data_IF_557134491796
#
_entry.id   IF_557134491796
#
_cell.length_a   1.000
_cell.length_b   1.000
_cell.length_c   1.000
_cell.angle_alpha   90.00
_cell.angle_beta   90.00
_cell.angle_gamma   90.00
#
_symmetry.space_group_name_H-M   'P 1'
#
loop_
_entity.id
_entity.type
_entity.pdbx_description
1 polymer ?
#
# COMPACT_ATOMS: atom_id res chain seq x y z
N UNK A 1 25.30 -32.13 26.90
CA UNK A 1 24.44 -31.20 26.22
C UNK A 1 25.00 -29.87 26.00
N UNK A 2 26.36 -29.26 26.62
CA UNK A 2 27.68 -28.82 26.35
C UNK A 2 28.01 -29.06 25.39
N UNK A 3 28.81 -30.47 24.96
CA UNK A 3 29.58 -30.98 24.13
C UNK A 3 29.18 -31.18 22.82
N UNK A 4 27.67 -31.42 22.58
CA UNK A 4 27.00 -31.45 21.34
C UNK A 4 26.82 -30.08 20.80
N UNK A 5 26.76 -29.28 21.25
CA UNK A 5 26.94 -27.36 21.43
C UNK A 5 28.23 -26.68 20.65
N UNK A 6 28.95 -27.43 21.77
CA UNK A 6 30.32 -26.79 21.21
C UNK A 6 30.80 -27.79 19.74
N UNK A 7 30.44 -28.78 19.58
CA UNK A 7 30.95 -29.37 17.87
C UNK A 7 30.19 -29.02 16.94
N UNK A 8 28.89 -28.77 17.36
CA UNK A 8 28.38 -27.92 16.04
C UNK A 8 28.73 -26.88 15.83
N UNK A 9 29.40 -25.99 16.80
CA UNK A 9 29.69 -24.62 17.10
C UNK A 9 30.91 -24.59 16.14
N UNK A 10 31.89 -25.80 16.07
CA UNK A 10 33.23 -25.77 15.52
C UNK A 10 32.61 -26.08 14.05
N UNK A 11 31.75 -26.69 14.02
CA UNK A 11 31.62 -27.20 12.54
C UNK A 11 31.15 -26.24 11.39
N UNK A 12 29.98 -25.11 12.12
CA UNK A 12 29.15 -24.28 11.77
C UNK A 12 30.11 -23.45 11.34
N UNK A 13 31.02 -23.05 12.41
CA UNK A 13 31.78 -21.77 12.39
C UNK A 13 33.30 -21.90 11.28
N UNK A 14 33.46 -23.40 11.19
CA UNK A 14 34.34 -23.72 9.92
C UNK A 14 34.21 -23.32 8.32
N UNK A 15 32.97 -23.57 8.32
CA UNK A 15 32.10 -23.48 6.85
C UNK A 15 31.45 -22.14 6.65
N UNK A 16 31.43 -21.62 8.18
CA UNK A 16 30.87 -20.05 7.93
C UNK A 16 32.47 -19.34 7.31
N UNK A 17 33.30 -19.29 8.12
CA UNK A 17 34.74 -19.28 8.02
C UNK A 17 35.13 -18.87 6.39
N UNK A 18 34.98 -19.95 5.87
CA UNK A 18 35.06 -20.40 4.03
C UNK A 18 34.19 -19.45 3.56
N UNK A 19 32.90 -19.58 3.88
CA UNK A 19 31.63 -18.58 3.04
C UNK A 19 32.45 -17.45 3.01
N UNK A 20 33.01 -16.86 4.47
CA UNK A 20 33.20 -15.35 4.17
C UNK A 20 34.71 -15.00 3.50
N UNK A 21 35.57 -15.77 3.07
CA UNK A 21 36.70 -15.82 2.54
C UNK A 21 35.88 -16.03 1.10
N UNK A 22 35.80 -16.48 0.55
CA UNK A 22 34.79 -16.48 -0.75
C UNK A 22 33.96 -15.19 -1.47
N UNK A 23 33.41 -14.91 -0.58
CA UNK A 23 32.61 -13.70 -0.77
C UNK A 23 33.91 -12.03 -0.28
N UNK A 24 34.32 -11.52 0.36
CA UNK A 24 35.32 -11.23 0.52
C UNK A 24 36.47 -11.21 -1.59
N UNK A 25 36.95 -12.47 -1.57
CA UNK A 25 37.54 -12.90 -3.02
C UNK A 25 36.57 -11.97 -3.95
N UNK A 26 35.60 -12.41 -4.01
CA UNK A 26 34.23 -11.62 -4.91
C UNK A 26 34.58 -10.54 -4.82
N UNK A 27 34.21 -9.90 -3.45
CA UNK A 27 33.94 -8.64 -3.73
C UNK A 27 35.39 -8.04 -4.15
N UNK A 28 36.33 -8.22 -3.57
CA UNK A 28 37.42 -7.76 -4.03
C UNK A 28 37.69 -7.71 -5.80
N UNK A 29 37.01 -8.73 -6.56
CA UNK A 29 37.56 -9.21 -7.91
C UNK A 29 36.13 -7.73 -8.49
N UNK A 30 35.21 -7.72 -7.70
CA UNK A 30 34.24 -6.54 -7.85
C UNK A 30 32.90 -6.84 -7.07
N UNK A 31 32.57 -5.35 -6.91
CA UNK A 31 31.55 -5.15 -6.02
C UNK A 31 30.07 -5.78 -6.34
N UNK A 32 29.91 -6.50 -5.76
CA UNK A 32 28.26 -7.16 -5.25
C UNK A 32 27.47 -6.90 -4.42
N UNK A 33 26.56 -6.42 -4.47
CA UNK A 33 25.49 -6.49 -3.36
C UNK A 33 24.99 -7.94 -2.78
N UNK A 34 25.12 -8.78 -3.98
CA UNK A 34 24.82 -10.03 -2.74
C UNK A 34 25.81 -10.60 -2.14
N UNK A 35 27.17 -10.25 -2.51
CA UNK A 35 28.29 -11.17 -1.84
C UNK A 35 28.60 -9.99 -0.64
N UNK A 36 28.40 -8.69 -0.69
CA UNK A 36 28.07 -8.00 0.19
C UNK A 36 26.81 -8.06 1.48
N UNK A 37 26.09 -8.90 0.68
CA UNK A 37 24.43 -8.96 2.30
C UNK A 37 24.79 -10.24 2.72
N UNK A 38 25.67 -11.20 1.67
CA UNK A 38 26.58 -12.70 2.13
C UNK A 38 27.23 -12.72 3.54
N UNK A 39 28.37 -11.83 3.01
CA UNK A 39 29.48 -11.27 3.95
C UNK A 39 28.91 -10.73 5.36
N UNK A 40 28.45 -10.49 5.03
CA UNK A 40 27.40 -9.85 6.53
C UNK A 40 26.58 -10.51 7.71
N UNK A 41 25.78 -11.63 6.63
CA UNK A 41 24.93 -12.65 7.66
C UNK A 41 25.94 -13.65 7.82
N UNK A 42 27.04 -14.26 6.94
CA UNK A 42 27.81 -14.94 7.81
C UNK A 42 28.67 -14.18 9.03
N UNK A 43 29.16 -12.95 8.96
CA UNK A 43 29.62 -12.24 10.17
C UNK A 43 28.44 -12.59 11.34
N UNK A 44 27.64 -12.06 11.21
CA UNK A 44 26.18 -11.82 11.98
C UNK A 44 25.69 -13.46 12.50
N UNK A 45 26.24 -14.26 11.71
CA UNK A 45 26.27 -15.41 12.15
C UNK A 45 26.99 -16.02 13.01
N UNK A 46 28.23 -16.15 12.93
CA UNK A 46 29.33 -16.08 14.34
C UNK A 46 29.69 -15.28 15.21
N UNK A 47 29.12 -13.97 15.41
CA UNK A 47 28.87 -13.17 16.33
C UNK A 47 27.89 -14.02 17.01
N UNK A 48 26.62 -14.36 16.84
CA UNK A 48 26.15 -14.38 17.47
C UNK A 48 25.97 -16.11 18.31
N UNK A 49 26.66 -17.44 17.79
CA UNK A 49 27.30 -18.41 17.87
C UNK A 49 28.31 -18.13 18.68
N UNK A 50 29.10 -17.15 18.49
CA UNK A 50 30.35 -17.51 19.52
C UNK A 50 30.02 -16.74 20.65
N UNK A 51 28.71 -15.74 20.96
CA UNK A 51 28.44 -14.97 22.16
C UNK A 51 27.84 -15.85 23.17
N UNK A 52 26.84 -17.06 22.42
CA UNK A 52 26.13 -18.39 22.71
C UNK A 52 27.21 -19.09 23.40
N UNK A 53 28.47 -19.86 22.97
CA UNK A 53 29.34 -20.27 23.25
C UNK A 53 30.40 -19.65 24.53
N UNK A 54 30.48 -17.84 24.88
CA UNK A 54 31.31 -17.51 25.72
C UNK A 54 32.09 -17.17 25.12
N UNK A 55 32.26 -17.37 23.90
CA UNK A 55 33.79 -16.67 22.81
C UNK A 55 33.49 -14.88 22.79
N UNK A 56 33.40 -14.09 23.69
CA UNK A 56 33.28 -12.81 23.86
C UNK A 56 34.50 -12.46 22.76
N UNK A 57 35.76 -12.67 22.57
CA UNK A 57 36.65 -12.39 21.75
C UNK A 57 36.28 -12.44 20.39
N UNK A 58 36.00 -13.21 19.47
CA UNK A 58 35.19 -13.62 18.55
C UNK A 58 34.26 -12.75 18.28
N UNK A 59 33.22 -12.78 19.08
CA UNK A 59 32.12 -12.45 19.10
C UNK A 59 32.21 -10.65 19.11
N UNK A 60 32.83 -10.23 19.74
CA UNK A 60 32.87 -8.62 19.93
C UNK A 60 33.93 -7.83 18.50
N UNK A 61 34.70 -8.96 17.59
CA UNK A 61 35.33 -8.68 16.18
C UNK A 61 34.76 -8.93 15.35
N UNK A 62 33.70 -9.86 15.51
CA UNK A 62 32.89 -9.65 14.29
C UNK A 62 31.74 -9.20 14.32
N UNK A 63 31.33 -8.56 15.64
CA UNK A 63 30.49 -7.50 15.72
C UNK A 63 30.75 -5.88 15.00
N UNK A 64 32.33 -5.99 15.66
CA UNK A 64 32.56 -4.62 14.65
C UNK A 64 32.44 -4.42 13.05
N UNK A 65 33.17 -5.61 12.55
CA UNK A 65 32.76 -6.00 10.90
C UNK A 65 31.86 -6.19 10.57
N UNK A 66 30.43 -6.69 11.31
CA UNK A 66 29.60 -6.22 11.11
C UNK A 66 28.69 -4.79 11.21
N UNK A 67 29.22 -4.32 12.17
CA UNK A 67 28.85 -2.75 12.43
C UNK A 67 28.98 -2.04 11.03
N UNK A 68 30.16 -2.48 10.77
CA UNK A 68 31.20 -1.62 9.34
C UNK A 68 30.41 -1.87 7.86
N UNK A 69 30.61 -3.62 7.80
CA UNK A 69 29.35 -3.80 6.85
C UNK A 69 28.17 -3.61 7.03
N UNK A 70 27.12 -3.31 7.79
CA UNK A 70 26.03 -2.68 8.31
C UNK A 70 25.87 -1.59 7.29
N UNK A 71 27.09 -0.34 7.60
CA UNK A 71 26.56 1.08 7.13
C UNK A 71 27.54 1.09 5.64
N UNK A 72 28.10 0.09 5.16
CA UNK A 72 28.05 -0.40 3.21
C UNK A 72 26.92 -0.59 2.69
N UNK A 73 26.12 -1.80 3.38
CA UNK A 73 24.87 -1.96 3.14
C UNK A 73 23.88 -1.17 2.77
N UNK A 74 23.76 -0.30 4.04
CA UNK A 74 23.28 1.23 3.90
C UNK A 74 23.26 2.08 3.43
N UNK A 75 24.29 2.35 2.70
CA UNK A 75 24.79 3.35 1.65
C UNK A 75 25.63 4.53 2.36
N UNK A 76 26.15 4.19 3.42
CA UNK A 76 26.54 5.07 5.02
C UNK A 76 28.10 5.43 4.46
N UNK A 77 28.56 4.37 4.10
CA UNK A 77 29.84 4.10 3.80
C UNK A 77 29.88 3.50 2.53
N UNK A 78 31.05 3.93 1.79
CA UNK A 78 31.28 3.18 -0.28
C UNK A 78 32.29 2.00 1.20
N UNK A 79 32.40 1.08 0.08
CA UNK A 79 33.45 -0.51 -0.07
C UNK A 79 34.93 0.14 -0.41
N UNK A 80 35.46 0.67 -0.18
CA UNK A 80 36.68 0.94 -0.73
C UNK A 80 37.50 -0.23 -0.53
N UNK A 81 39.25 0.07 -1.08
CA UNK A 81 40.17 -1.02 -0.93
C UNK A 81 40.51 -0.74 0.62
N UNK A 82 40.87 0.15 1.31
CA UNK A 82 40.58 0.32 2.87
C UNK A 82 39.60 -0.78 3.68
N UNK A 83 38.49 -0.75 3.66
CA UNK A 83 37.32 -1.28 4.06
C UNK A 83 37.36 -2.84 3.76
N UNK A 84 37.77 -3.11 2.52
CA UNK A 84 37.94 -4.47 2.09
C UNK A 84 39.18 -5.23 2.75
N UNK A 85 40.58 -4.57 2.92
CA UNK A 85 41.41 -4.89 3.77
C UNK A 85 41.11 -5.39 4.91
N UNK A 86 40.75 -4.13 5.78
CA UNK A 86 39.88 -4.27 7.23
C UNK A 86 38.72 -5.49 7.41
N UNK A 87 38.26 -6.20 6.53
CA UNK A 87 37.22 -7.37 6.31
C UNK A 87 38.23 -8.52 6.49
N UNK A 88 39.55 -8.51 5.41
CA UNK A 88 40.44 -9.97 5.48
C UNK A 88 41.00 -9.84 6.83
N UNK A 89 41.60 -8.73 7.49
CA UNK A 89 42.19 -8.57 8.30
C UNK A 89 41.68 -9.22 9.45
N UNK A 90 40.57 -8.80 9.35
CA UNK A 90 39.25 -8.99 10.76
C UNK A 90 38.99 -11.08 10.42
N UNK A 91 38.56 -10.78 9.58
CA UNK A 91 38.24 -12.56 8.83
C UNK A 91 39.80 -13.23 9.07
N UNK A 92 40.79 -13.01 8.97
CA UNK A 92 42.32 -14.00 9.43
C UNK A 92 42.18 -13.75 10.97
N UNK A 93 41.78 -12.83 11.56
CA UNK A 93 41.83 -12.72 13.01
C UNK A 93 40.87 -13.65 13.81
N UNK A 94 39.43 -13.77 12.92
CA UNK A 94 38.75 -14.74 13.66
C UNK A 94 39.01 -15.91 13.89
N UNK A 95 39.45 -16.32 12.13
CA UNK A 95 40.44 -17.57 11.84
C UNK A 95 41.00 -17.81 13.17
N UNK A 96 42.36 -17.11 13.17
CA UNK A 96 43.31 -17.28 14.25
C UNK A 96 42.97 -17.41 15.88
N UNK A 97 41.55 -16.55 16.04
CA UNK A 97 40.89 -16.67 17.40
C UNK A 97 40.48 -18.00 17.47
N UNK A 98 39.64 -18.53 16.37
CA UNK A 98 39.05 -19.69 16.29
C UNK A 98 39.86 -21.07 16.05
N UNK A 99 40.97 -21.14 15.73
CA UNK A 99 41.88 -22.02 15.81
C UNK A 99 42.55 -21.99 17.03
N UNK A 100 42.43 -21.30 17.72
CA UNK A 100 43.34 -20.97 19.29
C UNK A 100 42.37 -21.85 20.07
N UNK A 101 41.07 -21.49 20.05
CA UNK A 101 39.86 -21.81 20.75
C UNK A 101 39.77 -23.64 20.35
N UNK A 102 40.05 -24.04 19.29
CA UNK A 102 39.95 -25.29 18.35
C UNK A 102 40.89 -26.04 18.78
N UNK A 103 42.27 -25.99 18.80
CA UNK A 103 43.53 -26.52 19.48
C UNK A 103 43.81 -26.41 21.15
N UNK A 104 43.37 -25.75 21.44
CA UNK A 104 43.72 -25.42 23.13
C UNK A 104 44.70 -24.84 22.83
N UNK A 105 45.32 -23.55 22.07
CA UNK A 105 46.32 -23.56 22.54
C UNK A 105 47.27 -22.40 23.27
N UNK A 106 48.58 -22.60 23.63
CA UNK A 106 49.39 -21.71 24.95
C UNK A 106 48.68 -20.75 25.19
N UNK A 107 48.37 -20.32 26.65
CA UNK A 107 48.13 -19.26 26.99
C UNK A 107 48.67 -17.76 26.35
N UNK A 108 49.65 -17.68 26.42
CA UNK A 108 50.69 -16.60 25.65
C UNK A 108 49.91 -16.53 24.46
N UNK A 109 50.32 -16.98 23.34
CA UNK A 109 49.89 -17.09 21.93
C UNK A 109 48.59 -16.80 21.86
N UNK A 110 47.43 -16.91 22.79
CA UNK A 110 45.95 -16.45 22.82
C UNK A 110 45.80 -14.38 23.29
N UNK A 111 46.74 -14.27 24.11
CA UNK A 111 47.17 -13.19 24.43
C UNK A 111 47.26 -12.24 23.48
N UNK A 112 48.35 -12.33 22.91
CA UNK A 112 48.96 -11.65 21.71
C UNK A 112 47.98 -11.78 20.31
N UNK A 113 46.59 -13.13 19.83
CA UNK A 113 45.71 -12.89 19.12
C UNK A 113 44.51 -11.65 19.63
N UNK A 114 44.43 -11.95 20.79
CA UNK A 114 43.49 -11.01 21.30
C UNK A 114 43.71 -9.30 21.53
N UNK A 115 45.34 -9.48 21.92
CA UNK A 115 45.49 -7.90 21.44
C UNK A 115 45.12 -7.45 20.17
N UNK A 116 45.99 -7.75 19.41
CA UNK A 116 45.67 -7.79 17.59
C UNK A 116 44.03 -7.60 16.95
N UNK A 117 43.09 -8.24 17.65
CA UNK A 117 42.13 -8.12 17.66
C UNK A 117 41.44 -7.04 18.05
N UNK A 118 42.15 -6.51 19.26
CA UNK A 118 41.45 -5.07 19.80
C UNK A 118 41.58 -4.17 19.15
N UNK A 119 43.08 -3.98 18.46
CA UNK A 119 43.56 -3.03 17.85
C UNK A 119 42.92 -2.72 16.65
N UNK A 120 42.45 -3.52 15.64
CA UNK A 120 41.50 -3.82 14.82
C UNK A 120 40.20 -3.34 14.83
N UNK A 121 39.78 -3.56 16.06
CA UNK A 121 38.34 -3.23 16.42
C UNK A 121 38.13 -1.58 16.48
N UNK A 122 39.81 -0.91 17.46
CA UNK A 122 40.03 0.41 17.61
C UNK A 122 39.75 0.94 16.20
N UNK A 123 40.68 0.46 14.92
CA UNK A 123 40.38 1.46 13.89
C UNK A 123 39.10 1.21 13.09
N UNK A 124 38.42 0.14 13.37
CA UNK A 124 37.22 0.49 12.81
C UNK A 124 36.26 1.00 13.38
N UNK A 125 36.32 1.52 15.12
CA UNK A 125 35.79 2.72 15.58
C UNK A 125 36.03 3.53 15.16
N UNK A 126 37.22 3.96 15.13
CA UNK A 126 37.62 5.47 14.44
C UNK A 126 37.29 5.80 13.20
N UNK A 127 37.15 4.62 11.82
CA UNK A 127 36.95 5.11 10.62
C UNK A 127 35.23 5.28 11.01
N UNK A 128 34.21 3.92 11.51
CA UNK A 128 32.72 4.42 11.82
C UNK A 128 32.38 6.02 12.62
N UNK A 129 32.84 6.61 13.30
CA UNK A 129 33.23 8.06 13.94
C UNK A 129 33.24 8.74 12.95
N UNK A 130 34.13 8.78 12.29
CA UNK A 130 35.05 9.76 11.24
C UNK A 130 34.03 9.97 10.25
N UNK A 131 33.11 9.16 9.77
CA UNK A 131 31.91 8.91 8.88
C UNK A 131 30.80 9.24 9.40
N UNK A 132 30.49 9.18 10.46
CA UNK A 132 29.50 9.67 11.47
C UNK A 132 29.58 10.89 11.76
N UNK A 133 30.74 11.94 11.79
CA UNK A 133 30.72 13.34 11.88
C UNK A 133 30.90 14.14 10.08
N UNK A 134 31.52 13.76 9.39
CA UNK A 134 31.60 13.80 7.87
C UNK A 134 29.91 14.37 7.88
N UNK A 135 29.41 13.31 8.13
CA UNK A 135 27.53 13.16 7.45
C UNK A 135 26.73 14.47 7.88
N UNK A 136 27.17 15.11 9.20
CA UNK A 136 26.16 16.29 8.97
C UNK A 136 25.59 17.07 7.85
N UNK A 137 25.93 17.00 7.03
CA UNK A 137 26.06 18.15 5.84
C UNK A 137 25.40 18.06 4.35
N UNK A 138 25.11 16.88 4.33
CA UNK A 138 23.76 16.50 3.34
C UNK A 138 23.14 15.60 3.63
N UNK A 139 21.28 15.63 3.74
CA UNK A 139 20.62 14.79 3.67
C UNK A 139 19.71 14.63 1.69
N UNK A 140 21.00 13.99 0.78
CA UNK A 140 20.17 13.12 0.15
C UNK A 140 20.42 11.75 0.30
N UNK A 141 19.38 11.58 0.69
CA UNK A 141 19.17 9.95 0.52
C UNK A 141 19.01 9.32 -0.91
N UNK A 142 20.20 8.49 -1.07
CA UNK A 142 20.38 7.73 -2.34
C UNK A 142 19.47 6.81 -2.13
N UNK A 143 18.27 6.68 -2.94
CA UNK A 143 17.32 5.44 -3.02
C UNK A 143 17.84 4.44 -3.91
N UNK A 144 17.64 3.21 -3.46
CA UNK A 144 18.36 1.62 -3.94
C UNK A 144 17.61 0.64 -3.06
N UNK A 145 16.43 -0.24 -3.46
CA UNK A 145 16.44 -1.55 -3.53
C UNK A 145 16.66 -2.01 -2.41
N UNK A 146 15.12 -2.25 -1.01
CA UNK A 146 15.08 -2.96 0.13
C UNK A 146 13.90 -3.58 -1.18
N UNK A 147 13.72 -5.01 -0.98
CA UNK A 147 12.82 -5.74 -1.48
C UNK A 147 13.00 -7.20 -1.08
N UNK A 148 12.19 -7.68 0.01
CA UNK A 148 11.61 -8.68 0.48
C UNK A 148 11.57 -9.80 -0.28
N UNK A 149 12.77 -10.83 -0.08
CA UNK A 149 12.86 -11.85 -0.95
C UNK A 149 11.57 -12.74 -1.34
N UNK A 150 10.85 -12.59 -0.43
CA UNK A 150 9.63 -13.25 -0.79
C UNK A 150 8.35 -12.58 -2.11
N UNK A 151 9.36 -11.72 -2.49
CA UNK A 151 9.37 -10.88 -3.21
C UNK A 151 9.92 -10.76 -4.70
N UNK A 152 10.98 -11.23 -4.77
CA UNK A 152 12.19 -11.66 -5.72
C UNK A 152 11.59 -12.66 -6.82
N UNK A 153 11.55 -12.44 -7.63
CA UNK A 153 11.77 -13.03 -9.14
C UNK A 153 9.56 -12.97 -9.63
N UNK A 154 8.96 -12.02 -8.74
CA UNK A 154 7.90 -12.16 -9.81
C UNK A 154 7.60 -11.03 -10.90
N UNK A 155 7.40 -11.85 -12.03
CA UNK A 155 7.58 -11.73 -13.72
C UNK A 155 5.81 -11.17 -13.75
N UNK A 156 6.03 -9.95 -12.93
CA UNK A 156 4.44 -9.06 -13.80
C UNK A 156 5.05 -7.46 -13.55
N UNK A 157 5.06 -6.97 -14.48
CA UNK A 157 5.60 -5.31 -14.82
C UNK A 157 4.07 -4.49 -14.79
N UNK A 158 3.83 -4.39 -14.11
CA UNK A 158 2.44 -3.28 -14.35
C UNK A 158 2.87 -2.02 -14.71
N UNK A 159 2.19 -1.67 -15.79
CA UNK A 159 2.30 -0.62 -16.85
C UNK A 159 2.22 0.70 -15.16
N UNK A 160 1.52 0.53 -14.42
CA UNK A 160 1.70 1.78 -13.05
C UNK A 160 2.09 1.72 -11.96
N UNK A 161 3.14 2.67 -11.08
CA UNK A 161 3.80 2.54 -10.50
C UNK A 161 3.14 2.98 -9.47
N UNK A 162 2.96 2.36 -7.50
CA UNK A 162 2.41 3.23 -7.01
C UNK A 162 3.24 3.16 -5.71
N UNK A 163 3.08 4.26 -4.73
CA UNK A 163 3.53 4.51 -3.49
C UNK A 163 2.50 4.15 -2.41
N UNK A 164 3.15 3.37 -1.31
CA UNK A 164 1.85 3.02 -0.43
C UNK A 164 2.65 2.95 0.67
N UNK A 165 1.97 3.39 1.77
CA UNK A 165 2.41 4.10 3.19
C UNK A 165 0.88 3.07 3.68
N UNK A 166 1.33 2.65 4.85
CA UNK A 166 0.45 1.43 5.97
C UNK A 166 1.35 2.36 7.50
N UNK A 167 0.05 2.49 7.59
CA UNK A 167 0.27 2.84 9.48
C UNK A 167 -0.53 1.72 9.96
N UNK A 168 0.43 1.50 11.10
CA UNK A 168 -0.31 0.34 12.31
C UNK A 168 -0.55 0.58 13.23
N UNK A 169 -1.79 0.30 13.79
CA UNK A 169 -2.62 0.18 15.27
C UNK A 169 -1.34 0.14 15.98
N UNK A 170 -1.68 0.89 17.16
CA UNK A 170 -0.44 0.60 18.70
C UNK A 170 -1.23 -1.09 19.46
N UNK A 171 -2.12 -1.20 18.54
CA UNK A 171 -2.65 -2.50 19.62
C UNK A 171 -2.32 -4.33 18.41
N UNK A 172 -1.39 -3.82 17.47
CA UNK A 172 -0.96 -4.90 17.03
C UNK A 172 -0.93 -6.28 17.97
N UNK A 173 -1.14 -7.70 17.98
CA UNK A 173 -1.03 -8.82 18.72
C UNK A 173 0.23 -9.28 18.21
N UNK A 174 0.73 -8.97 16.86
CA UNK A 174 2.31 -9.66 16.62
C UNK A 174 1.93 -8.96 15.23
N UNK A 175 3.58 -8.65 15.12
CA UNK A 175 3.45 -7.47 13.90
C UNK A 175 3.91 -8.51 12.18
N UNK A 176 4.77 -9.21 12.72
CA UNK A 176 5.21 -10.32 11.65
C UNK A 176 3.78 -10.77 10.77
N UNK A 177 2.52 -11.54 11.19
CA UNK A 177 1.94 -12.27 10.43
C UNK A 177 0.60 -11.00 9.75
N UNK A 178 0.66 -10.11 10.27
CA UNK A 178 0.30 -8.58 9.82
C UNK A 178 0.62 -8.36 8.37
N UNK A 179 2.67 -8.80 8.45
CA UNK A 179 3.45 -7.88 7.13
C UNK A 179 3.12 -8.74 6.29
N UNK A 180 3.66 -10.49 6.79
CA UNK A 180 3.43 -11.59 5.73
C UNK A 180 1.93 -11.31 5.09
N UNK A 181 0.92 -11.11 5.59
CA UNK A 181 -0.90 -10.99 5.39
C UNK A 181 -0.33 -10.02 3.97
N UNK A 182 0.25 -9.01 3.86
CA UNK A 182 0.23 -7.68 3.29
C UNK A 182 1.54 -8.17 2.20
N UNK A 183 2.45 -8.46 2.34
CA UNK A 183 3.35 -8.71 1.20
C UNK A 183 2.65 -10.11 0.63
N UNK A 184 1.92 -11.11 1.06
CA UNK A 184 1.13 -12.17 0.32
C UNK A 184 -0.01 -11.38 -0.37
N UNK A 185 -0.48 -10.92 0.11
CA UNK A 185 -1.38 -10.12 -1.21
C UNK A 185 -1.08 -9.17 -2.32
N UNK A 186 0.24 -8.51 -2.10
CA UNK A 186 1.20 -7.84 -2.91
C UNK A 186 0.92 -9.08 -4.45
N UNK A 187 1.45 -10.54 -4.12
CA UNK A 187 1.68 -11.76 -5.72
C UNK A 187 0.19 -11.53 -6.10
N UNK A 188 -1.06 -10.94 -5.34
CA UNK A 188 -2.01 -10.95 -6.11
C UNK A 188 -2.25 -9.71 -7.28
N UNK A 189 -1.54 -8.59 -6.95
CA UNK A 189 -1.80 -7.52 -7.50
C UNK A 189 -1.22 -6.89 -8.15
N UNK A 190 0.34 -7.55 -8.38
CA UNK A 190 1.29 -6.78 -9.40
C UNK A 190 2.80 -6.86 -7.93
N UNK A 191 4.08 -6.60 -8.78
CA UNK A 191 5.55 -6.86 -8.24
C UNK A 191 5.81 -5.22 -7.30
N UNK A 192 6.82 -6.03 -6.42
CA UNK A 192 7.23 -4.91 -4.82
C UNK A 192 8.50 -4.35 -5.84
N UNK A 193 8.78 -3.08 -6.09
CA UNK A 193 9.56 -2.13 -6.62
C UNK A 193 10.75 -1.79 -5.25
N UNK A 194 9.81 -1.64 -4.17
CA UNK A 194 10.97 -1.09 -3.00
C UNK A 194 9.70 -1.02 -1.90
N UNK A 195 10.45 -1.69 -0.66
CA UNK A 195 9.91 -1.90 0.61
C UNK A 195 10.67 -1.32 1.67
N UNK A 196 10.29 -0.31 2.91
CA UNK A 196 11.25 -0.06 4.03
C UNK A 196 11.61 -1.32 4.89
N UNK A 197 10.75 -2.43 4.67
CA UNK A 197 10.74 -3.14 5.83
C UNK A 197 12.05 -4.38 4.85
N UNK A 198 12.34 -5.29 5.15
CA UNK A 198 13.24 -6.42 4.66
C UNK A 198 12.60 -7.42 5.30
N UNK A 199 13.23 -8.43 4.67
CA UNK A 199 13.01 -10.10 5.28
C UNK A 199 13.72 -10.09 7.15
N UNK A 200 14.33 -8.86 7.42
CA UNK A 200 15.29 -9.18 8.70
C UNK A 200 13.97 -8.58 9.95
N UNK A 201 13.88 -7.25 9.06
CA UNK A 201 12.90 -6.28 9.70
C UNK A 201 11.43 -7.53 10.29
N UNK A 202 10.93 -8.34 9.22
CA UNK A 202 9.98 -9.07 9.58
C UNK A 202 10.36 -10.15 10.84
N UNK A 203 11.68 -10.84 10.89
CA UNK A 203 11.54 -11.45 11.93
C UNK A 203 12.09 -11.24 13.15
N UNK A 204 12.54 -9.92 13.01
CA UNK A 204 12.51 -9.06 14.47
C UNK A 204 11.55 -8.94 15.11
N UNK A 205 10.37 -7.94 14.09
CA UNK A 205 8.59 -8.28 14.29
C UNK A 205 8.24 -9.12 15.05
N UNK A 206 8.61 -10.24 15.06
CA UNK A 206 8.32 -11.42 15.87
C UNK A 206 8.55 -11.79 17.40
N UNK A 207 9.99 -10.59 17.74
CA UNK A 207 10.80 -10.29 19.18
C UNK A 207 10.09 -9.15 19.44
N UNK A 208 10.25 -7.78 18.36
CA UNK A 208 9.57 -6.68 19.26
C UNK A 208 8.95 -5.78 18.45
N UNK A 209 7.74 -5.33 18.43
CA UNK A 209 7.01 -4.18 17.34
C UNK A 209 7.22 -3.08 17.50
N UNK A 210 8.70 -2.85 16.78
CA UNK A 210 9.23 -1.55 16.56
C UNK A 210 9.02 -0.99 14.87
N UNK A 211 8.07 -1.62 13.99
CA UNK A 211 7.89 -1.04 13.19
C UNK A 211 6.60 -0.52 12.72
N UNK A 212 6.17 1.20 13.28
CA UNK A 212 5.14 2.00 12.84
C UNK A 212 4.18 2.31 11.85
N UNK A 213 4.97 1.45 10.35
CA UNK A 213 4.66 2.11 9.14
C UNK A 213 5.35 1.21 8.28
N UNK A 214 4.62 0.24 7.25
CA UNK A 214 5.49 0.04 5.83
C UNK A 214 5.25 0.97 4.93
N UNK A 215 5.87 1.63 4.11
CA UNK A 215 6.31 1.97 2.99
C UNK A 215 7.04 1.46 1.90
N UNK A 216 6.21 1.14 0.65
CA UNK A 216 6.13 0.47 -0.50
C UNK A 216 6.10 1.20 -1.53
N UNK A 217 7.29 0.33 -3.12
CA UNK A 217 6.64 1.19 -3.89
C UNK A 217 6.66 -0.20 -4.69
N UNK A 218 5.23 -0.76 -5.51
CA UNK A 218 4.72 -1.32 -6.22
C UNK A 218 4.67 -0.92 -8.09
N UNK A 219 4.83 -1.84 -8.82
CA UNK A 219 4.43 -2.10 -10.10
C UNK A 219 3.18 -3.22 -10.37
N UNK A 220 1.95 -2.31 -10.90
CA UNK A 220 0.42 -2.79 -11.02
C UNK A 220 -0.44 -2.59 -12.13
N UNK A 221 -0.74 -3.48 -13.06
CA UNK A 221 -1.99 -3.40 -13.26
C UNK A 221 -3.28 -2.91 -13.45
N UNK A 222 -3.43 -2.66 -11.48
CA UNK A 222 -4.52 -2.27 -11.34
C UNK A 222 -4.18 -1.04 -10.95
N UNK A 223 -5.90 -0.43 -10.66
CA UNK A 223 -6.11 1.05 -10.17
C UNK A 223 -5.66 1.26 -9.16
N UNK A 224 -5.24 1.96 -8.36
CA UNK A 224 -4.76 2.65 -7.24
C UNK A 224 -6.30 2.33 -6.32
N UNK A 225 -7.77 2.71 -6.67
CA UNK A 225 -8.55 2.09 -6.11
C UNK A 225 -8.56 0.76 -5.71
N UNK A 226 -8.05 0.07 -6.75
CA UNK A 226 -8.41 -1.41 -6.19
C UNK A 226 -7.32 -1.81 -5.62
N UNK A 227 -5.93 -1.52 -5.88
CA UNK A 227 -4.91 -1.62 -4.50
C UNK A 227 -5.75 -1.44 -3.13
N UNK A 228 -6.04 -0.30 -3.11
CA UNK A 228 -6.33 0.27 -1.52
C UNK A 228 -7.09 -0.87 -1.08
N UNK A 229 -7.91 -2.19 -1.88
CA UNK A 229 -8.82 -3.26 -0.96
C UNK A 229 -7.48 -4.47 -0.53
N UNK A 230 -6.58 -4.04 -1.31
CA UNK A 230 -5.45 -5.48 -0.95
C UNK A 230 -5.05 -5.01 0.67
N UNK A 231 -4.55 -4.07 0.80
CA UNK A 231 -4.09 -3.54 1.63
C UNK A 231 -4.89 -2.80 2.91
N UNK A 232 -6.03 -2.94 2.79
CA UNK A 232 -7.10 -2.74 4.02
C UNK A 232 -7.17 -4.10 4.63
N UNK A 233 -6.74 -4.38 5.94
CA UNK A 233 -6.33 -5.81 6.21
C UNK A 233 -6.40 -5.68 7.71
N UNK A 234 -6.65 -6.60 8.43
CA UNK A 234 -6.58 -6.20 10.11
C UNK A 234 -5.44 -5.31 10.91
N UNK A 235 -6.09 -4.32 11.50
CA UNK A 235 -4.24 -3.47 12.56
C UNK A 235 -3.97 -2.87 11.63
N UNK A 236 -4.09 -2.41 10.79
CA UNK A 236 -4.06 -1.24 9.47
C UNK A 236 -5.00 0.16 10.04
N UNK A 237 -4.31 0.63 10.24
CA UNK A 237 -4.91 2.15 10.96
C UNK A 237 -5.48 2.96 9.38
N UNK A 238 -4.19 3.37 8.80
CA UNK A 238 -4.28 4.18 7.41
C UNK A 238 -3.10 3.13 6.44
N UNK A 239 -4.04 3.53 5.38
CA UNK A 239 -3.60 3.07 3.78
C UNK A 239 -3.41 4.68 3.17
N UNK A 240 -2.29 4.84 2.65
CA UNK A 240 -2.66 6.17 1.55
C UNK A 240 -1.74 5.24 0.13
N UNK A 241 -2.20 4.93 -0.79
CA UNK A 241 -1.68 4.89 -1.92
C UNK A 241 -1.41 5.77 -2.78
N UNK A 242 -0.43 6.35 -3.61
CA UNK A 242 -0.08 7.32 -4.49
C UNK A 242 0.63 7.03 -5.78
N UNK A 243 -0.44 7.51 -7.23
CA UNK A 243 0.36 7.15 -8.11
C UNK A 243 1.52 7.46 -8.38
N UNK A 244 2.42 6.91 -8.93
CA UNK A 244 3.70 7.62 -9.22
C UNK A 244 4.16 7.88 -10.86
N UNK A 245 2.71 7.27 -11.73
CA UNK A 245 3.05 7.85 -13.37
C UNK A 245 2.97 9.02 -13.51
N UNK A 246 3.80 9.75 -14.58
CA UNK A 246 3.56 10.65 -14.87
C UNK A 246 2.65 11.74 -14.60
N UNK A 247 1.37 11.28 -14.94
CA UNK A 247 0.54 11.87 -15.13
C UNK A 247 -0.44 12.60 -13.86
N UNK A 248 0.13 12.40 -12.86
CA UNK A 248 -1.17 12.59 -11.61
C UNK A 248 0.08 13.25 -10.50
N UNK A 249 1.20 13.19 -10.38
CA UNK A 249 2.30 14.04 -9.18
C UNK A 249 1.77 15.42 -9.32
N UNK A 250 0.65 16.13 -10.06
CA UNK A 250 0.58 17.52 -10.21
C UNK A 250 -1.04 17.39 -9.64
N UNK A 251 -1.45 16.70 -9.01
CA UNK A 251 -2.87 16.85 -8.50
C UNK A 251 -2.76 15.94 -6.75
N UNK A 252 -2.40 16.77 -5.74
CA UNK A 252 -2.95 16.66 -4.79
C UNK A 252 -4.43 15.66 -3.97
N UNK A 253 -3.74 14.57 -3.22
CA UNK A 253 -5.23 13.95 -2.47
C UNK A 253 -5.89 14.49 -1.36
N UNK A 254 -6.90 14.46 -1.34
CA UNK A 254 -7.65 14.97 0.19
C UNK A 254 -7.01 14.05 0.82
N UNK A 255 -6.93 14.56 2.37
CA UNK A 255 -6.28 13.72 3.60
C UNK A 255 -7.31 12.80 3.59
N UNK A 256 -7.20 11.69 4.15
CA UNK A 256 -8.07 10.75 5.22
C UNK A 256 -8.33 10.94 6.55
N UNK A 257 -9.16 12.22 6.47
CA UNK A 257 -9.33 12.74 8.20
C UNK A 257 -10.89 12.52 8.48
N UNK A 258 -11.18 12.39 9.61
CA UNK A 258 -12.85 12.75 10.17
C UNK A 258 -13.69 13.86 9.66
N UNK A 259 -12.85 15.27 9.27
CA UNK A 259 -13.65 16.24 8.36
C UNK A 259 -13.90 15.85 6.81
N UNK A 260 -12.79 15.28 6.45
CA UNK A 260 -12.94 15.19 4.77
C UNK A 260 -14.11 13.85 4.64
N UNK A 261 -13.61 13.06 5.71
CA UNK A 261 -14.72 11.72 5.91
C UNK A 261 -16.20 12.22 5.66
N UNK A 262 -16.33 13.13 6.60
CA UNK A 262 -18.13 13.47 6.85
C UNK A 262 -18.44 14.41 5.56
N UNK A 263 -18.04 15.12 5.31
CA UNK A 263 -17.73 15.86 3.94
C UNK A 263 -18.60 14.91 2.62
N UNK A 264 -17.84 13.82 2.28
CA UNK A 264 -18.11 12.91 1.69
C UNK A 264 -19.55 12.07 1.63
N UNK A 265 -19.87 11.67 3.38
CA UNK A 265 -20.84 10.99 3.41
C UNK A 265 -21.87 12.02 3.06
N UNK A 266 -21.83 13.29 3.89
CA UNK A 266 -22.89 14.17 3.91
C UNK A 266 -23.12 14.96 1.85
N UNK A 267 -22.26 14.62 1.03
CA UNK A 267 -22.01 15.26 -0.25
C UNK A 267 -22.57 13.82 -1.15
N UNK A 268 -22.45 12.71 -0.91
CA UNK A 268 -23.04 11.52 -1.53
C UNK A 268 -24.62 10.95 -1.18
N UNK A 269 -25.08 11.76 0.05
CA UNK A 269 -26.35 11.61 0.74
C UNK A 269 -27.86 13.06 0.20
N UNK A 270 -26.98 14.08 0.10
CA UNK A 270 -27.28 15.33 0.06
C UNK A 270 -27.86 15.27 -1.40
N UNK A 271 -26.61 15.69 -2.21
CA UNK A 271 -26.38 16.41 -3.84
C UNK A 271 -27.35 15.24 -4.45
N UNK A 272 -27.32 13.89 -4.41
CA UNK A 272 -28.08 12.90 -5.60
C UNK A 272 -29.83 13.04 -5.63
N UNK A 273 -30.07 14.15 -4.40
CA UNK A 273 -31.33 14.46 -4.30
C UNK A 273 -31.89 15.51 -5.22
N UNK A 274 -30.82 16.37 -6.02
CA UNK A 274 -31.33 17.47 -6.92
C UNK A 274 -31.35 16.67 -8.44
N UNK A 275 -30.82 15.36 -8.32
CA UNK A 275 -31.03 14.64 -9.66
C UNK A 275 -32.90 14.50 -10.19
N UNK A 276 -33.66 14.25 -9.35
CA UNK A 276 -34.75 14.49 -10.09
C UNK A 276 -35.46 15.72 -10.30
N UNK A 277 -35.36 16.74 -10.14
CA UNK A 277 -35.18 17.95 -10.57
C UNK A 277 -34.82 18.26 -11.91
N UNK A 278 -33.70 17.88 -12.20
CA UNK A 278 -32.50 18.41 -13.27
C UNK A 278 -32.55 17.10 -14.33
N UNK A 279 -33.05 16.32 -14.05
CA UNK A 279 -33.20 14.74 -15.43
C UNK A 279 -34.57 14.74 -15.58
N UNK A 280 -35.70 15.03 -14.82
CA UNK A 280 -36.85 14.74 -14.78
C UNK A 280 -37.96 15.77 -13.99
N UNK A 281 -37.79 17.10 -14.93
CA UNK A 281 -38.59 18.15 -14.05
C UNK A 281 -40.53 17.41 -14.14
N UNK A 282 -40.92 17.45 -13.12
CA UNK A 282 -42.53 17.63 -13.46
C UNK A 282 -42.93 18.15 -13.77
N UNK A 283 -44.41 18.17 -14.93
CA UNK A 283 -44.95 19.08 -15.50
C UNK A 283 -45.56 20.11 -14.42
N UNK A 284 -45.72 20.09 -13.24
CA UNK A 284 -45.61 20.75 -12.14
C UNK A 284 -44.42 21.62 -11.25
N UNK A 285 -43.55 21.92 -11.91
CA UNK A 285 -41.97 22.51 -11.34
C UNK A 285 -42.24 23.65 -10.74
N UNK A 286 -42.33 23.13 -9.06
CA UNK A 286 -43.14 23.97 -7.78
C UNK A 286 -41.63 25.20 -7.47
N UNK A 287 -41.58 26.20 -8.01
CA UNK A 287 -40.47 26.74 -7.85
C UNK A 287 -39.55 27.18 -6.48
N UNK A 288 -41.22 27.25 -5.36
CA UNK A 288 -40.76 27.29 -4.27
C UNK A 288 -39.68 26.47 -3.39
N UNK A 289 -40.31 25.02 -3.95
CA UNK A 289 -40.09 23.74 -3.77
C UNK A 289 -38.51 23.36 -3.80
N UNK A 290 -38.03 23.61 -5.18
CA UNK A 290 -36.96 23.74 -5.43
C UNK A 290 -35.88 24.70 -5.25
N UNK A 291 -36.68 25.88 -4.49
CA UNK A 291 -35.29 27.36 -4.28
C UNK A 291 -35.14 26.62 -2.69
N UNK A 292 -36.25 26.02 -2.35
CA UNK A 292 -35.91 25.57 -0.59
C UNK A 292 -34.85 24.46 -0.68
N UNK A 293 -35.05 23.42 -1.79
CA UNK A 293 -33.88 22.22 -1.68
C UNK A 293 -32.61 22.54 -1.58
N UNK A 294 -32.78 23.57 -3.40
CA UNK A 294 -31.27 23.94 -3.38
C UNK A 294 -30.59 25.11 -2.11
N UNK A 295 -31.67 25.18 -1.44
CA UNK A 295 -30.76 26.50 0.02
C UNK A 295 -30.60 25.58 0.96
N UNK A 296 -31.29 23.90 1.21
CA UNK A 296 -31.13 23.20 2.27
C UNK A 296 -29.19 22.40 2.11
N UNK A 297 -29.66 22.25 0.82
CA UNK A 297 -28.53 21.20 0.24
C UNK A 297 -27.18 22.06 -0.44
N UNK A 298 -27.38 23.29 -0.25
CA UNK A 298 -26.51 24.53 -0.49
C UNK A 298 -25.29 24.35 1.30
N UNK A 299 -26.55 24.55 2.11
CA UNK A 299 -26.06 24.95 3.41
C UNK A 299 -25.08 23.77 3.44
N UNK A 300 -25.77 22.12 3.86
CA UNK A 300 -25.58 21.26 4.36
C UNK A 300 -23.89 20.79 3.45
N UNK A 301 -24.05 20.79 2.40
CA UNK A 301 -22.48 20.65 1.30
C UNK A 301 -21.58 22.04 1.64
N UNK A 302 -21.64 22.98 1.90
CA UNK A 302 -21.27 24.31 2.21
C UNK A 302 -20.48 24.32 3.64
N UNK A 303 -21.56 23.41 4.41
CA UNK A 303 -20.83 23.36 5.96
C UNK A 303 -19.90 22.37 6.51
N UNK A 304 -20.09 21.31 5.55
CA UNK A 304 -19.48 19.99 5.62
C UNK A 304 -17.66 20.39 4.72
N UNK A 305 -17.86 20.96 3.55
CA UNK A 305 -16.64 21.43 2.88
C UNK A 305 -15.73 21.93 3.51
N UNK A 306 -16.25 22.90 4.08
CA UNK A 306 -15.22 24.28 4.83
C UNK A 306 -14.90 23.65 6.17
N UNK A 307 -15.15 22.33 6.17
CA UNK A 307 -13.98 21.34 7.56
C UNK A 307 -13.43 21.38 7.07
N UNK A 308 -12.81 20.55 6.01
CA UNK A 308 -11.66 20.23 5.11
C UNK A 308 -10.20 20.74 4.94
N UNK A 309 -9.37 20.48 5.63
CA UNK A 309 -7.93 21.19 6.82
C UNK A 309 -7.21 21.08 5.18
N UNK A 310 -6.93 20.91 4.15
CA UNK A 310 -6.42 20.70 2.69
C UNK A 310 -7.03 22.41 2.02
N UNK A 311 -5.85 23.15 2.33
CA UNK A 311 -5.89 24.49 2.04
C UNK A 311 -6.26 24.29 0.45
N UNK A 312 -5.93 24.11 -0.85
CA UNK A 312 -6.07 23.94 -1.91
C UNK A 312 -7.40 23.37 -2.48
N UNK A 313 -7.20 22.22 -2.04
CA UNK A 313 -8.44 20.87 -2.78
C UNK A 313 -9.72 21.47 -2.00
N UNK A 314 -9.62 21.80 -0.55
CA UNK A 314 -11.02 22.19 -0.08
C UNK A 314 -11.83 23.61 -0.32
N UNK A 315 -10.48 24.41 -0.45
CA UNK A 315 -11.03 25.65 -1.29
C UNK A 315 -11.47 25.24 -2.99
N UNK A 316 -10.50 24.72 -3.62
CA UNK A 316 -11.44 24.22 -4.72
C UNK A 316 -12.55 23.59 -4.85
N UNK A 317 -13.05 22.52 -4.23
CA UNK A 317 -13.89 21.79 -4.12
C UNK A 317 -15.44 22.86 -3.61
N UNK A 318 -14.99 24.00 -2.58
CA UNK A 318 -15.61 24.84 -1.94
C UNK A 318 -16.32 25.76 -3.22
N UNK A 319 -14.85 26.49 -3.73
CA UNK A 319 -15.58 27.23 -5.35
C UNK A 319 -17.17 26.75 -6.27
N UNK A 320 -16.19 25.35 -6.41
CA UNK A 320 -16.91 24.60 -7.58
C UNK A 320 -18.59 24.14 -6.81
N UNK A 321 -18.83 23.67 -5.83
CA UNK A 321 -20.37 23.61 -4.65
C UNK A 321 -20.42 24.84 -5.40
N UNK A 322 -19.70 26.03 -4.83
CA UNK A 322 -20.62 27.33 -4.89
C UNK A 322 -20.88 27.95 -5.93
N UNK A 323 -20.24 27.61 -6.95
CA UNK A 323 -20.67 28.07 -8.09
C UNK A 323 -21.65 27.16 -8.86
N UNK A 324 -21.65 25.81 -8.37
CA UNK A 324 -22.60 25.34 -8.94
C UNK A 324 -24.21 25.47 -8.68
N UNK A 325 -24.35 26.26 -6.75
CA UNK A 325 -25.36 25.96 -6.27
C UNK A 325 -26.14 27.59 -7.03
N UNK A 326 -25.12 28.36 -6.48
CA UNK A 326 -25.54 29.96 -7.75
C UNK A 326 -25.97 30.05 -9.06
N UNK A 327 -25.44 29.00 -9.60
CA UNK A 327 -26.08 28.42 -11.00
C UNK A 327 -27.39 28.15 -10.36
N UNK A 328 -27.99 27.36 -9.74
CA UNK A 328 -29.32 26.55 -9.57
C UNK A 328 -30.02 27.42 -9.02
N UNK A 329 -30.05 28.86 -8.19
CA UNK A 329 -30.47 29.84 -8.15
C UNK A 329 -30.41 30.71 -8.87
N UNK A 330 -29.76 30.96 -10.10
CA UNK A 330 -30.09 31.55 -11.39
C UNK A 330 -30.61 30.94 -12.11
N UNK A 331 -30.64 29.82 -12.18
CA UNK A 331 -31.80 29.10 -12.94
C UNK A 331 -32.97 28.67 -12.62
N UNK A 332 -33.26 29.03 -10.89
CA UNK A 332 -34.15 29.29 -10.34
C UNK A 332 -34.94 31.10 -10.96
N UNK A 333 -33.89 31.88 -10.97
CA UNK A 333 -34.69 33.17 -11.30
C UNK A 333 -35.12 33.19 -12.84
N UNK A 334 -34.96 32.60 -13.90
CA UNK A 334 -35.18 32.81 -15.21
C UNK A 334 -36.38 33.07 -15.86
N UNK A 335 -36.60 33.75 -17.20
CA UNK A 335 -38.02 33.62 -17.75
C UNK A 335 -37.63 32.28 -19.07
N UNK A 336 -38.88 31.70 -19.62
CA UNK A 336 -39.42 30.50 -19.84
C UNK A 336 -38.30 30.33 -20.80
N UNK A 337 -37.85 31.37 -22.11
CA UNK A 337 -37.01 30.74 -23.06
C UNK A 337 -35.49 30.25 -22.99
N UNK A 338 -35.27 31.05 -21.22
CA UNK A 338 -33.11 30.78 -21.23
C UNK A 338 -33.45 29.51 -20.54
N UNK A 339 -34.61 28.76 -20.23
CA UNK A 339 -34.67 27.45 -19.09
C UNK A 339 -33.85 26.17 -19.53
N UNK A 340 -34.25 26.05 -21.14
CA UNK A 340 -33.99 24.41 -21.88
C UNK A 340 -31.73 24.73 -21.91
N UNK A 341 -31.43 25.72 -22.31
CA UNK A 341 -29.92 26.12 -22.80
C UNK A 341 -29.22 25.87 -21.07
N UNK A 342 -29.68 26.92 -19.99
CA UNK A 342 -29.47 27.14 -18.49
C UNK A 342 -29.78 25.48 -18.37
N UNK A 343 -30.80 24.79 -18.31
CA UNK A 343 -30.82 23.68 -17.90
C UNK A 343 -30.08 22.45 -18.54
N UNK A 344 -29.80 22.51 -19.70
CA UNK A 344 -28.38 21.69 -20.32
C UNK A 344 -27.05 21.96 -19.37
N UNK A 345 -26.68 23.29 -19.55
CA UNK A 345 -25.60 23.66 -18.85
C UNK A 345 -25.50 23.17 -17.29
N UNK A 346 -26.57 23.30 -16.62
CA UNK A 346 -26.55 22.99 -15.23
C UNK A 346 -26.77 21.43 -14.97
N UNK A 347 -27.37 20.40 -16.50
CA UNK A 347 -27.00 19.32 -15.65
C UNK A 347 -25.73 18.84 -16.09
N UNK A 348 -25.03 19.54 -17.15
CA UNK A 348 -23.34 19.06 -17.30
C UNK A 348 -22.98 19.65 -16.44
N UNK A 349 -22.96 20.61 -15.38
CA UNK A 349 -22.28 21.45 -14.54
C UNK A 349 -22.45 20.33 -12.52
N UNK A 350 -23.65 19.40 -12.86
CA UNK A 350 -24.28 19.16 -12.23
C UNK A 350 -23.45 17.75 -12.19
N UNK A 351 -23.32 17.16 -13.36
CA UNK A 351 -22.45 15.58 -13.52
C UNK A 351 -21.07 16.13 -13.11
N UNK A 352 -20.23 16.84 -14.10
CA UNK A 352 -18.84 17.43 -13.87
C UNK A 352 -18.69 17.53 -12.17
N UNK A 353 -19.42 18.27 -11.38
CA UNK A 353 -19.16 18.46 -9.91
C UNK A 353 -18.91 16.77 -9.21
N UNK A 354 -20.29 16.22 -9.69
CA UNK A 354 -20.66 14.72 -8.82
C UNK A 354 -19.32 13.71 -9.75
N UNK A 355 -18.63 13.48 -10.74
CA UNK A 355 -17.72 13.04 -11.28
C UNK A 355 -16.25 13.77 -10.77
N UNK A 356 -16.19 14.98 -10.29
CA UNK A 356 -14.33 15.82 -9.86
C UNK A 356 -15.09 14.94 -7.97
N UNK A 357 -15.71 15.36 -7.74
CA UNK A 357 -15.99 14.46 -6.19
C UNK A 357 -15.86 12.89 -6.09
N UNK A 358 -16.59 12.67 -7.10
CA UNK A 358 -16.29 10.69 -6.96
C UNK A 358 -15.24 10.53 -7.24
N UNK A 359 -14.62 11.11 -7.92
CA UNK A 359 -13.02 10.89 -8.14
C UNK A 359 -12.33 10.85 -7.00
N UNK A 360 -12.40 11.64 -6.13
CA UNK A 360 -11.71 11.62 -4.87
C UNK A 360 -11.88 10.62 -4.06
N UNK A 361 -13.13 9.96 -4.20
CA UNK A 361 -13.34 8.31 -3.71
C UNK A 361 -13.77 7.43 -3.93
N UNK A 362 -13.39 7.29 -5.52
CA UNK A 362 -13.61 6.63 -6.66
C UNK A 362 -13.10 4.98 -5.97
N UNK A 363 -13.98 3.95 -5.55
CA UNK A 363 -13.33 2.59 -4.63
C UNK A 363 -12.89 2.65 -3.14
N UNK A 364 -12.42 3.85 -2.54
CA UNK A 364 -12.40 4.24 -1.48
C UNK A 364 -13.98 4.43 -0.61
N UNK A 365 -13.46 4.44 0.64
CA UNK A 365 -14.75 4.65 1.74
C UNK A 365 -16.09 4.31 0.92
N UNK A 366 -16.73 5.29 1.10
CA UNK A 366 -18.41 5.18 0.49
C UNK A 366 -18.71 4.02 -0.72
N UNK A 367 -17.93 4.09 -1.32
CA UNK A 367 -17.59 3.14 -2.55
C UNK A 367 -16.35 2.38 -2.88
N UNK A 368 -16.92 1.04 -2.80
CA UNK A 368 -15.85 -0.24 -3.08
C UNK A 368 -16.34 -0.86 -4.57
N UNK A 369 -15.32 -1.40 -5.68
CA UNK A 369 -15.30 -1.67 -6.74
C UNK A 369 -14.53 -3.02 -6.42
N UNK A 370 -15.05 -3.87 -7.27
CA UNK A 370 -14.94 -4.85 -7.52
C UNK A 370 -14.90 -5.43 -9.23
N UNK A 371 -13.51 -5.41 -9.76
CA UNK A 371 -13.15 -6.15 -10.96
C UNK A 371 -13.17 -7.66 -11.37
N UNK A 372 -14.22 -8.26 -11.91
CA UNK A 372 -14.11 -9.66 -12.12
C UNK A 372 -13.49 -9.95 -13.17
N UNK A 373 -12.75 -11.04 -13.02
CA UNK A 373 -11.59 -11.22 -14.28
C UNK A 373 -11.57 -12.71 -14.96
N UNK A 374 -12.40 -13.34 -14.19
CA UNK A 374 -12.07 -14.87 -14.76
C UNK A 374 -13.21 -15.49 -13.86
N UNK A 375 -13.49 -17.29 -14.42
CA UNK A 375 -14.44 -17.67 -14.02
C UNK A 375 -13.74 -18.01 -12.33
N UNK A 376 -14.97 -18.63 -12.13
CA UNK A 376 -15.12 -18.55 -10.15
C UNK A 376 -15.19 -17.25 -9.54
N UNK A 377 -15.34 -16.07 -10.10
CA UNK A 377 -14.81 -14.82 -9.32
C UNK A 377 -15.75 -14.10 -8.41
N UNK A 378 -16.84 -15.44 -7.80
CA UNK A 378 -17.80 -15.66 -6.44
C UNK A 378 -16.79 -15.62 -5.62
N UNK A 379 -15.71 -16.30 -5.27
CA UNK A 379 -14.44 -16.50 -4.01
C UNK A 379 -13.49 -15.55 -3.81
N UNK A 380 -13.63 -14.78 -5.22
CA UNK A 380 -12.30 -13.49 -4.88
C UNK A 380 -13.32 -12.36 -4.51
N UNK A 381 -14.74 -12.42 -5.08
CA UNK A 381 -15.53 -11.04 -4.33
C UNK A 381 -16.00 -11.45 -3.03
N UNK A 382 -16.19 -12.89 -2.28
CA UNK A 382 -16.36 -13.00 -0.95
C UNK A 382 -14.78 -12.68 -0.07
N UNK A 383 -14.04 -13.24 -0.20
CA UNK A 383 -12.50 -12.58 0.56
C UNK A 383 -12.78 -11.04 0.24
N UNK A 384 -12.74 -10.36 -1.13
CA UNK A 384 -13.05 -8.74 -0.94
C UNK A 384 -14.17 -8.15 0.23
N UNK A 385 -15.18 -8.82 0.03
CA UNK A 385 -16.16 -8.71 1.44
C UNK A 385 -15.58 -8.53 2.62
N UNK A 386 -15.12 -9.70 2.91
CA UNK A 386 -14.81 -10.34 4.04
C UNK A 386 -13.58 -9.03 4.53
N UNK A 387 -12.96 -8.52 3.57
CA UNK A 387 -11.78 -7.36 4.38
C UNK A 387 -12.16 -6.09 4.06
N UNK A 388 -13.29 -6.10 3.38
CA UNK A 388 -13.80 -4.56 3.33
C UNK A 388 -14.35 -4.23 4.56
N UNK A 389 -13.70 -2.30 4.38
CA UNK A 389 -14.52 -2.15 5.65
C UNK A 389 -16.34 -1.79 5.35
N UNK A 390 -17.00 -2.76 6.23
CA UNK A 390 -18.43 -2.60 6.08
C UNK A 390 -19.33 -1.48 6.84
N UNK A 391 -18.55 -0.79 7.58
CA UNK A 391 -19.07 0.43 8.50
C UNK A 391 -19.06 1.53 7.93
N UNK A 392 -17.61 1.95 6.87
CA UNK A 392 -17.98 3.16 5.93
C UNK A 392 -18.73 3.08 4.75
N UNK A 393 -18.15 1.43 4.13
CA UNK A 393 -18.97 1.68 2.83
C UNK A 393 -20.51 1.78 2.91
N UNK A 394 -21.00 1.99 1.88
CA UNK A 394 -22.47 2.28 1.57
C UNK A 394 -22.78 1.60 -0.10
N UNK A 395 -22.29 1.47 -0.70
CA UNK A 395 -21.96 0.80 -2.13
C UNK A 395 -21.06 -0.16 -2.72
N UNK A 396 -21.11 -1.31 -3.30
CA UNK A 396 -20.30 -2.18 -3.94
C UNK A 396 -20.78 -1.88 -4.82
N UNK A 397 -19.98 -1.59 -6.37
CA UNK A 397 -19.51 -1.76 -7.52
C UNK A 397 -18.94 -2.89 -8.46
N UNK A 398 -20.04 -3.91 -8.60
CA UNK A 398 -19.66 -5.15 -9.22
C UNK A 398 -18.91 -5.19 -10.52
N UNK A 399 -17.96 -4.88 -11.05
CA UNK A 399 -17.68 -4.89 -12.63
C UNK A 399 -17.45 -6.21 -13.04
N UNK A 400 -18.74 -6.28 -14.14
CA UNK A 400 -19.03 -8.21 -14.53
C UNK A 400 -18.28 -7.67 -16.54
N UNK A 401 -17.79 -6.41 -16.69
CA UNK A 401 -17.07 -5.78 -18.14
C UNK A 401 -16.78 -7.21 -18.77
N UNK A 402 -15.89 -7.57 -17.98
CA UNK A 402 -14.66 -8.92 -18.57
C UNK A 402 -15.59 -10.26 -18.56
N UNK A 403 -16.18 -10.19 -17.98
CA UNK A 403 -17.03 -11.34 -18.06
C UNK A 403 -17.67 -11.96 -19.51
N UNK A 404 -17.23 -13.37 -20.51
CA UNK A 404 -18.09 -13.58 -21.24
C UNK A 404 -19.41 -14.42 -20.99
N UNK A 405 -19.32 -15.17 -19.42
CA UNK A 405 -20.29 -15.95 -19.33
C UNK A 405 -20.56 -16.39 -17.61
N UNK A 406 -21.88 -16.61 -16.64
CA UNK A 406 -21.95 -16.49 -15.20
C UNK A 406 -22.79 -17.70 -14.98
N UNK A 407 -21.62 -18.76 -14.26
CA UNK A 407 -22.38 -19.86 -14.43
C UNK A 407 -23.80 -20.09 -12.83
N UNK A 408 -24.78 -21.16 -13.17
CA UNK A 408 -25.62 -20.84 -12.35
C UNK A 408 -25.24 -21.17 -10.88
N UNK A 409 -24.51 -21.57 -10.58
CA UNK A 409 -23.34 -21.37 -9.52
C UNK A 409 -23.40 -20.22 -8.42
N UNK A 410 -22.51 -19.38 -9.75
CA UNK A 410 -22.25 -17.69 -9.45
C UNK A 410 -23.13 -17.34 -9.08
N UNK A 411 -24.19 -17.49 -9.81
CA UNK A 411 -25.68 -16.74 -9.87
C UNK A 411 -25.77 -16.44 -8.54
N UNK A 412 -26.43 -18.15 -8.13
CA UNK A 412 -26.92 -18.48 -6.67
C UNK A 412 -25.94 -17.83 -5.77
N UNK A 413 -24.23 -18.18 -5.69
CA UNK A 413 -23.85 -17.41 -4.61
C UNK A 413 -24.17 -15.72 -4.71
N UNK A 414 -23.85 -15.38 -6.44
CA UNK A 414 -23.94 -13.31 -5.67
C UNK A 414 -25.18 -13.14 -4.94
N UNK A 415 -26.44 -13.48 -5.33
CA UNK A 415 -27.49 -13.48 -4.59
C UNK A 415 -27.93 -13.93 -3.09
N UNK A 416 -26.42 -14.58 -2.64
CA UNK A 416 -26.55 -14.72 -0.80
C UNK A 416 -25.50 -13.22 -0.67
N UNK A 417 -24.67 -13.23 -1.68
CA UNK A 417 -24.05 -12.06 -1.00
C UNK A 417 -24.26 -10.85 -1.02
N UNK A 418 -25.06 -10.38 -1.95
CA UNK A 418 -26.10 -9.59 -2.60
C UNK A 418 -27.33 -9.38 -1.12
N UNK A 419 -26.94 -10.29 -0.49
CA UNK A 419 -28.65 -10.32 0.54
C UNK A 419 -27.86 -10.17 1.98
N UNK A 420 -26.37 -10.77 1.93
CA UNK A 420 -25.74 -9.91 2.78
C UNK A 420 -25.06 -9.16 3.33
N UNK A 421 -24.85 -8.35 2.00
CA UNK A 421 -24.64 -6.90 1.68
C UNK A 421 -25.50 -6.32 2.47
N UNK A 422 -26.63 -6.63 1.61
CA UNK A 422 -28.26 -5.34 2.10
C UNK A 422 -28.42 -5.78 3.40
N UNK A 423 -28.20 -6.80 4.18
CA UNK A 423 -28.46 -6.52 5.85
C UNK A 423 -27.56 -5.75 6.25
N UNK A 424 -26.31 -5.58 6.01
CA UNK A 424 -25.14 -4.84 6.48
C UNK A 424 -25.58 -3.27 5.88
N UNK A 425 -26.87 -2.68 4.85
CA UNK A 425 -26.95 -1.45 4.76
C UNK A 425 -26.11 -1.10 3.30
N UNK A 426 -24.93 -2.22 3.08
CA UNK A 426 -24.43 -2.08 1.38
C UNK A 426 -25.28 -2.67 0.37
N UNK A 427 -25.26 -1.18 -0.56
CA UNK A 427 -26.16 -1.88 -1.90
C UNK A 427 -25.17 -2.12 -3.19
N UNK A 428 -25.14 -3.32 -3.42
CA UNK A 428 -24.70 -3.84 -4.65
C UNK A 428 -25.07 -3.17 -5.91
N UNK A 429 -24.41 -3.59 -6.78
CA UNK A 429 -24.40 -2.21 -8.41
C UNK A 429 -23.50 -3.14 -9.33
N UNK A 430 -24.22 -3.58 -10.45
CA UNK A 430 -23.36 -4.04 -11.43
C UNK A 430 -23.09 -3.29 -12.66
N UNK A 431 -21.87 -3.27 -12.86
CA UNK A 431 -21.49 -2.75 -13.96
C UNK A 431 -21.72 -3.55 -15.03
N UNK A 432 -21.86 -3.15 -16.11
CA UNK A 432 -22.06 -3.77 -17.50
C UNK A 432 -21.56 -3.12 -18.63
N UNK A 433 -20.06 -2.86 -19.25
CA UNK A 433 -19.77 -2.26 -20.57
C UNK A 433 -20.00 -2.52 -21.46
N UNK A 434 -20.35 -1.90 -22.62
CA UNK A 434 -21.02 -2.38 -24.09
C UNK A 434 -20.42 -3.72 -24.74
N UNK A 435 -19.48 -4.31 -24.34
CA UNK A 435 -19.30 -5.21 -25.38
C UNK A 435 -19.75 -6.50 -24.63
N UNK A 436 -20.34 -6.74 -23.51
CA UNK A 436 -21.28 -7.75 -23.50
C UNK A 436 -22.38 -7.98 -23.10
N UNK A 437 -22.86 -6.40 -23.24
CA UNK A 437 -24.36 -5.79 -22.51
C UNK A 437 -25.20 -6.85 -22.71
N UNK A 438 -25.72 -7.54 -24.04
CA UNK A 438 -26.99 -8.18 -24.29
C UNK A 438 -27.02 -9.35 -23.61
N UNK A 439 -25.99 -9.76 -23.63
CA UNK A 439 -25.97 -11.00 -22.93
C UNK A 439 -26.15 -11.07 -21.66
N UNK A 440 -25.66 -10.30 -20.46
CA UNK A 440 -25.96 -9.86 -19.61
C UNK A 440 -26.41 -9.37 -18.96
N UNK A 441 -27.54 -8.10 -19.45
CA UNK A 441 -29.10 -7.92 -19.19
C UNK A 441 -29.92 -9.01 -19.36
N UNK A 442 -29.87 -10.09 -20.64
CA UNK A 442 -30.55 -11.19 -20.17
C UNK A 442 -30.60 -11.75 -19.38
N UNK A 443 -29.16 -12.12 -18.72
CA UNK A 443 -28.82 -13.06 -17.64
C UNK A 443 -29.86 -12.58 -16.56
N UNK A 444 -29.42 -11.18 -16.12
CA UNK A 444 -29.81 -10.60 -14.54
C UNK A 444 -31.19 -10.36 -15.02
N UNK A 445 -31.90 -10.20 -16.08
CA UNK A 445 -33.31 -9.64 -16.72
C UNK A 445 -33.88 -11.47 -16.53
N UNK A 446 -33.46 -12.64 -16.45
CA UNK A 446 -33.66 -13.78 -16.20
C UNK A 446 -34.33 -14.04 -14.93
N UNK A 447 -33.53 -13.72 -13.61
CA UNK A 447 -33.38 -13.72 -12.51
C UNK A 447 -34.02 -12.90 -11.53
N UNK A 448 -34.94 -11.66 -12.36
CA UNK A 448 -35.28 -10.30 -12.06
C UNK A 448 -36.50 -10.37 -10.70
N UNK A 449 -37.25 -11.39 -11.25
CA UNK A 449 -38.36 -11.87 -10.41
C UNK A 449 -37.57 -13.12 -8.55
N UNK A 450 -36.62 -13.70 -9.00
CA UNK A 450 -36.02 -14.07 -7.95
C UNK A 450 -35.15 -13.03 -6.95
N UNK A 451 -34.30 -12.05 -7.75
CA UNK A 451 -33.73 -11.72 -7.30
C UNK A 451 -32.97 -10.23 -7.96
N UNK A 452 -34.10 -8.62 -8.00
CA UNK A 452 -33.65 -7.64 -8.80
C UNK A 452 -32.01 -7.18 -8.81
N UNK A 453 -31.39 -6.98 -9.52
CA UNK A 453 -29.84 -6.40 -9.59
C UNK A 453 -30.11 -5.13 -10.79
N UNK A 454 -29.76 -4.05 -10.08
CA UNK A 454 -29.28 -2.78 -10.48
C UNK A 454 -28.11 -2.37 -11.81
N UNK A 455 -28.42 -2.54 -12.92
CA UNK A 455 -27.58 -2.32 -13.64
C UNK A 455 -27.26 -1.42 -14.17
N UNK A 456 -25.55 -0.80 -14.76
CA UNK A 456 -25.41 0.41 -14.90
C UNK A 456 -24.02 0.15 -15.86
N UNK A 457 -24.32 1.37 -16.44
CA UNK A 457 -23.10 1.56 -17.90
C UNK A 457 -22.16 1.93 -17.16
N UNK A 458 -21.99 3.09 -16.42
CA UNK A 458 -20.74 3.51 -15.78
C UNK A 458 -20.40 3.80 -14.71
N UNK A 459 -19.42 4.14 -13.85
CA UNK A 459 -19.25 4.19 -12.69
C UNK A 459 -19.67 5.24 -11.65
N UNK A 460 -19.76 6.23 -12.57
CA UNK A 460 -20.53 7.52 -12.32
C UNK A 460 -21.90 7.52 -12.30
N UNK A 461 -23.03 6.67 -12.84
CA UNK A 461 -24.61 6.27 -13.36
C UNK A 461 -24.82 5.20 -11.65
N UNK A 462 -23.75 4.22 -11.77
CA UNK A 462 -23.92 3.84 -10.15
C UNK A 462 -23.77 4.19 -9.10
N UNK A 463 -22.89 5.18 -8.96
CA UNK A 463 -22.55 5.85 -7.59
C UNK A 463 -24.23 6.56 -7.66
N UNK A 464 -24.28 7.59 -8.67
CA UNK A 464 -25.68 8.73 -8.65
C UNK A 464 -26.47 7.32 -7.68
N UNK A 465 -26.88 5.89 -8.82
CA UNK A 465 -27.98 5.10 -8.67
C UNK A 465 -29.20 5.24 -9.68
N UNK A 466 -28.57 6.11 -10.76
CA UNK A 466 -29.14 6.54 -11.81
C UNK A 466 -28.84 5.93 -13.23
N UNK A 467 -29.12 5.67 -14.34
CA UNK A 467 -28.66 5.54 -16.16
C UNK A 467 -28.87 7.07 -16.14
N UNK A 468 -28.20 7.72 -16.20
CA UNK A 468 -27.85 9.13 -17.10
C UNK A 468 -28.00 8.47 -18.74
N UNK A 469 -27.64 7.30 -19.00
CA UNK A 469 -27.59 7.02 -20.56
C UNK A 469 -29.05 7.53 -21.42
N UNK A 470 -30.20 7.03 -20.30
CA UNK A 470 -31.44 7.15 -20.92
C UNK A 470 -32.19 8.60 -21.05
N UNK A 471 -31.14 9.54 -20.68
CA UNK A 471 -31.77 11.03 -20.46
C UNK A 471 -30.96 11.75 -21.30
N UNK A 472 -30.03 11.49 -22.24
CA UNK A 472 -29.11 12.16 -23.15
C UNK A 472 -29.99 12.28 -24.31
N UNK A 473 -30.84 11.03 -24.93
CA UNK A 473 -31.90 11.25 -26.03
C UNK A 473 -32.60 12.34 -25.67
#
# INVERSE_FOLDING_TARGET
>A
MKDSLYVTYLEETEELLQEAEECLIRLESGYSTNDLNALFRVFHSIKGSSQMIGYEDIGNLTHKIEDMLDMIRKGRMDLDGQMLQLCFDGLDHVKRLFESKKTMAREGDRDDFVQAAGMLEEEIDQILKANSEAGSGRKNTSRGDKVVSTLKGMERAGINRYFICISFSDDIPMMAPTLFMIFNNIKDVGSVVYTNVSDEDIYEASANPNISSLHMIIESDLEEVELYTYFDVMYVEKVAISDLSEHRMLNQAIPYDRDSRRFFEVFFQEYPKMYPFLFHPRNDFNREEYTGLVHEQYKKNLEAVSRIRCHTIGQNLKQEIEAFYNLCLCAAGGKRGIQDKLFRTLCKKYLGLFEMVYGHVRGKFIFKIYKARHRHFTEGLERFIERMDKSGTRKLLLDLSRLEMIHESELKRLIELKRHLQDMGIVMSVLIRHSSRKRMVNIFDSIRTIEPFELFDTEVDAALGNNISFVAE
#
